data_IF_899541485093
#
_entry.id   IF_899541485093
#
_cell.length_a   1.000
_cell.length_b   1.000
_cell.length_c   1.000
_cell.angle_alpha   90.00
_cell.angle_beta   90.00
_cell.angle_gamma   90.00
#
_symmetry.space_group_name_H-M   'P 1'
#
loop_
_entity.id
_entity.type
_entity.pdbx_description
1 polymer ?
#
# COMPACT_ATOMS: atom_id res chain seq x y z
N UNK A 1 46.91 -46.93 -44.43
CA UNK A 1 47.01 -44.98 -43.77
C UNK A 1 46.39 -44.29 -43.53
N UNK A 2 45.83 -44.20 -42.52
CA UNK A 2 44.64 -43.34 -42.21
C UNK A 2 45.12 -42.22 -41.83
N UNK A 3 44.05 -41.07 -42.75
CA UNK A 3 44.25 -40.03 -42.70
C UNK A 3 42.89 -39.66 -41.64
N UNK A 4 43.05 -38.32 -40.70
CA UNK A 4 41.53 -38.13 -40.01
C UNK A 4 40.82 -36.75 -40.53
N UNK A 5 39.42 -36.80 -40.75
CA UNK A 5 38.56 -35.83 -41.30
C UNK A 5 38.48 -35.24 -40.08
N UNK A 6 38.64 -34.37 -39.80
CA UNK A 6 38.33 -33.42 -38.99
C UNK A 6 36.36 -32.91 -38.47
N UNK A 7 36.15 -32.61 -36.83
CA UNK A 7 34.93 -31.90 -37.03
C UNK A 7 34.98 -30.78 -37.30
N UNK A 8 33.86 -29.93 -38.08
CA UNK A 8 33.44 -28.46 -37.39
C UNK A 8 31.82 -28.46 -37.58
N UNK A 9 31.53 -28.62 -36.76
CA UNK A 9 30.14 -28.42 -36.05
C UNK A 9 30.08 -27.41 -34.88
N UNK A 10 29.75 -26.26 -35.75
CA UNK A 10 29.81 -25.11 -35.20
C UNK A 10 28.59 -24.93 -34.31
N UNK A 11 28.88 -24.74 -33.14
CA UNK A 11 27.53 -24.37 -31.91
C UNK A 11 27.29 -22.78 -32.20
N UNK A 12 26.04 -22.99 -32.84
CA UNK A 12 25.62 -21.45 -32.57
C UNK A 12 24.77 -21.34 -31.70
N UNK A 13 25.54 -20.41 -30.75
CA UNK A 13 25.11 -20.69 -29.14
C UNK A 13 24.42 -19.32 -29.37
N UNK A 14 22.95 -19.52 -30.09
CA UNK A 14 21.67 -18.39 -29.56
C UNK A 14 21.91 -18.48 -28.53
N UNK A 15 22.77 -17.82 -27.06
CA UNK A 15 22.45 -17.19 -26.01
C UNK A 15 21.01 -16.27 -26.21
N UNK A 16 19.51 -16.82 -26.06
CA UNK A 16 18.28 -16.03 -25.74
C UNK A 16 18.82 -15.30 -24.95
N UNK A 17 18.83 -13.99 -25.00
CA UNK A 17 18.60 -12.81 -23.95
C UNK A 17 17.73 -13.26 -23.14
N UNK A 18 17.50 -13.85 -21.90
CA UNK A 18 16.31 -14.54 -20.86
C UNK A 18 15.90 -12.65 -20.34
N UNK A 19 14.95 -12.57 -21.97
CA UNK A 19 14.08 -11.00 -21.24
C UNK A 19 13.37 -11.29 -19.80
N UNK A 20 14.20 -10.92 -19.00
CA UNK A 20 13.68 -10.66 -17.75
C UNK A 20 12.35 -10.22 -17.79
N UNK A 21 11.05 -11.46 -17.54
CA UNK A 21 9.87 -11.28 -17.75
C UNK A 21 9.70 -10.84 -16.35
N UNK A 22 8.75 -9.84 -17.09
CA UNK A 22 8.33 -8.73 -16.50
C UNK A 22 7.66 -9.77 -15.13
N UNK A 23 7.48 -9.48 -14.05
CA UNK A 23 7.06 -10.40 -12.99
C UNK A 23 5.60 -10.64 -13.12
N UNK A 24 5.03 -11.99 -13.69
CA UNK A 24 3.45 -11.68 -13.96
C UNK A 24 2.88 -11.54 -12.98
N UNK A 25 1.97 -10.49 -13.10
CA UNK A 25 0.95 -9.82 -12.18
C UNK A 25 -0.08 -10.81 -11.34
N UNK A 26 1.18 -11.24 -9.97
CA UNK A 26 0.33 -11.92 -9.15
C UNK A 26 -1.34 -11.39 -8.79
N UNK A 27 -2.17 -12.24 -8.94
CA UNK A 27 -3.45 -11.29 -8.50
C UNK A 27 -3.39 -11.23 -7.20
N UNK A 28 -4.51 -10.22 -6.54
CA UNK A 28 -4.41 -9.09 -5.72
C UNK A 28 -5.23 -10.60 -4.93
N UNK A 29 -4.83 -10.72 -3.71
CA UNK A 29 -5.26 -11.90 -2.69
C UNK A 29 -6.22 -10.74 -1.66
N UNK A 30 -7.71 -11.36 -1.19
CA UNK A 30 -8.64 -10.91 -0.56
C UNK A 30 -8.42 -10.66 1.17
N UNK A 31 -8.26 -10.20 1.85
CA UNK A 31 -8.08 -9.88 3.16
C UNK A 31 -9.13 -9.14 3.41
N UNK A 32 -9.13 -9.20 4.97
CA UNK A 32 -9.81 -8.60 5.74
C UNK A 32 -9.11 -7.42 6.70
N UNK A 33 -9.30 -6.23 6.39
CA UNK A 33 -8.91 -4.88 7.58
C UNK A 33 -9.32 -4.90 8.63
N UNK A 34 -8.88 -4.79 9.81
CA UNK A 34 -9.06 -4.57 11.18
C UNK A 34 -8.41 -3.56 11.81
N UNK A 35 -9.60 -2.49 12.26
CA UNK A 35 -8.95 -1.39 12.63
C UNK A 35 -8.87 -1.32 14.52
N UNK A 36 -8.10 -1.69 14.88
CA UNK A 36 -7.48 -2.42 16.50
C UNK A 36 -6.96 -1.21 16.81
N UNK A 37 -7.85 -0.97 18.11
CA UNK A 37 -6.80 0.64 19.42
C UNK A 37 -5.62 -0.24 20.00
N UNK A 38 -5.68 -1.77 20.29
CA UNK A 38 -4.17 -2.33 20.96
C UNK A 38 -2.87 -2.48 20.08
N UNK A 39 -3.25 -1.85 18.46
CA UNK A 39 -1.76 -1.60 17.51
C UNK A 39 -2.00 -0.33 18.00
N UNK A 40 -0.29 -0.43 17.97
CA UNK A 40 0.27 1.12 18.38
C UNK A 40 1.52 1.45 17.01
N UNK A 41 0.93 2.64 16.52
CA UNK A 41 2.39 3.31 15.32
C UNK A 41 1.72 2.67 14.12
N UNK A 42 2.57 3.51 13.19
CA UNK A 42 2.41 3.21 11.72
C UNK A 42 2.38 1.69 10.61
N UNK A 43 2.48 1.16 11.42
CA UNK A 43 3.12 -0.50 11.30
C UNK A 43 1.93 -1.13 11.18
N UNK A 44 1.40 -1.96 10.08
CA UNK A 44 0.07 -2.67 10.91
C UNK A 44 1.13 -4.43 10.99
N UNK A 45 -0.02 -5.32 10.89
CA UNK A 45 0.25 -6.71 11.63
C UNK A 45 -0.39 -7.49 10.41
N UNK A 46 -0.04 -8.35 9.67
CA UNK A 46 -0.76 -9.32 8.82
C UNK A 46 -0.41 -10.84 9.30
N UNK A 47 -1.42 -11.66 9.33
CA UNK A 47 -1.95 -12.85 9.22
C UNK A 47 -0.41 -14.03 8.79
N UNK A 48 0.11 -14.97 9.29
CA UNK A 48 1.51 -15.88 8.69
C UNK A 48 1.00 -16.15 7.16
N UNK A 49 -0.28 -17.08 7.29
CA UNK A 49 -0.98 -17.27 5.70
C UNK A 49 -0.29 -16.15 4.96
N UNK A 50 -1.21 -15.06 4.94
CA UNK A 50 -1.41 -13.88 4.20
C UNK A 50 -0.25 -13.54 3.74
N UNK A 51 0.86 -13.65 5.01
CA UNK A 51 2.33 -13.10 4.48
C UNK A 51 3.16 -14.09 3.78
N UNK A 52 3.11 -15.16 4.20
CA UNK A 52 3.10 -16.45 3.12
C UNK A 52 2.75 -16.43 1.93
N UNK A 53 1.54 -16.08 1.35
CA UNK A 53 1.29 -16.13 0.10
C UNK A 53 1.39 -15.09 -0.86
N UNK A 54 1.13 -13.54 -0.23
CA UNK A 54 1.89 -12.14 -0.68
C UNK A 54 3.72 -12.75 -0.68
N UNK A 55 4.17 -13.22 0.15
CA UNK A 55 5.88 -13.30 -0.24
C UNK A 55 6.37 -14.50 -0.22
N UNK A 56 5.34 -15.53 -1.07
CA UNK A 56 6.09 -17.10 -1.60
C UNK A 56 6.98 -16.89 -2.67
N UNK A 57 7.22 -15.40 -2.89
CA UNK A 57 8.57 -15.88 -4.28
C UNK A 57 10.07 -14.74 -3.03
N UNK A 58 9.84 -14.60 -2.43
CA UNK A 58 10.87 -13.74 -1.36
C UNK A 58 10.95 -14.72 0.04
N UNK A 59 11.59 -16.36 -0.36
CA UNK A 59 12.16 -17.20 0.32
C UNK A 59 13.73 -16.42 1.12
N UNK A 60 12.85 -15.55 2.23
CA UNK A 60 14.20 -15.50 3.05
C UNK A 60 14.27 -13.97 4.02
N UNK A 61 12.82 -14.04 3.81
CA UNK A 61 12.67 -12.20 4.72
C UNK A 61 12.76 -12.81 5.90
N UNK A 62 12.97 -12.31 6.65
CA UNK A 62 13.29 -12.63 7.82
C UNK A 62 11.31 -12.19 8.77
N UNK A 63 10.90 -12.74 9.74
CA UNK A 63 9.22 -12.29 9.85
C UNK A 63 9.05 -11.18 10.99
N UNK A 64 10.35 -10.68 11.57
CA UNK A 64 10.58 -9.49 12.39
C UNK A 64 10.86 -8.28 11.06
N UNK A 65 10.90 -8.03 9.56
CA UNK A 65 11.07 -6.98 9.54
C UNK A 65 10.19 -6.67 8.47
N UNK A 66 9.92 -5.35 8.12
CA UNK A 66 9.09 -4.32 8.06
C UNK A 66 8.75 -4.58 6.72
N UNK A 67 7.85 -5.15 6.22
CA UNK A 67 7.80 -4.91 4.56
C UNK A 67 6.59 -4.37 3.88
N UNK A 68 6.21 -3.96 2.74
CA UNK A 68 5.45 -3.46 2.09
C UNK A 68 4.67 -3.78 1.59
N UNK A 69 3.06 -3.65 1.40
CA UNK A 69 2.21 -4.42 0.68
C UNK A 69 1.33 -2.73 0.14
N UNK A 70 0.23 -2.97 -1.00
CA UNK A 70 -0.18 -2.32 -1.59
C UNK A 70 -1.87 -3.01 -1.19
N UNK A 71 -2.37 -2.03 -0.81
CA UNK A 71 -3.90 -2.47 -0.49
C UNK A 71 -4.66 -1.49 -1.06
N UNK A 72 -5.88 -2.22 -1.35
CA UNK A 72 -7.21 -1.47 -2.08
C UNK A 72 -8.48 -1.43 -1.34
N UNK A 73 -9.56 -1.16 -1.29
CA UNK A 73 -10.74 -1.41 -1.30
C UNK A 73 -11.40 -2.04 -2.15
N UNK A 74 -11.92 -3.05 -1.54
CA UNK A 74 -12.74 -4.28 -3.14
C UNK A 74 -13.80 -3.24 -3.10
N UNK A 75 -14.04 -3.75 -4.77
CA UNK A 75 -14.83 -2.85 -5.83
C UNK A 75 -14.46 -3.75 -6.62
N UNK A 76 -16.31 -3.30 -7.59
CA UNK A 76 -16.32 -4.68 -8.76
C UNK A 76 -15.69 -4.71 -9.91
N UNK A 77 -14.28 -3.67 -10.03
CA UNK A 77 -13.52 -4.27 -11.05
C UNK A 77 -12.72 -4.67 -10.84
N UNK A 78 -12.36 -6.20 -11.62
CA UNK A 78 -11.15 -7.02 -11.14
C UNK A 78 -10.04 -6.64 -11.79
N UNK A 79 -9.72 -5.57 -12.45
CA UNK A 79 -8.49 -4.40 -13.15
C UNK A 79 -7.43 -4.11 -11.88
N UNK A 80 -6.56 -4.34 -11.53
CA UNK A 80 -5.55 -3.58 -10.93
C UNK A 80 -5.00 -2.36 -10.94
N UNK A 81 -5.08 -2.02 -12.40
CA UNK A 81 -4.82 -0.53 -12.84
C UNK A 81 -6.49 0.50 -12.38
N UNK A 82 -7.13 0.27 -12.01
CA UNK A 82 -8.57 0.77 -11.72
C UNK A 82 -8.69 0.78 -10.62
N UNK A 83 -8.09 0.30 -9.82
CA UNK A 83 -8.30 0.40 -8.07
C UNK A 83 -7.11 1.19 -7.17
N UNK A 84 -7.63 1.94 -6.61
CA UNK A 84 -7.12 2.90 -5.81
C UNK A 84 -5.72 1.99 -4.84
N UNK A 85 -4.53 2.03 -5.22
CA UNK A 85 -3.67 0.97 -4.25
C UNK A 85 -3.17 2.12 -3.06
N UNK A 86 -3.12 1.59 -1.96
CA UNK A 86 -2.60 2.27 -0.38
C UNK A 86 -1.23 1.70 -0.42
N UNK A 87 0.15 2.04 -0.08
CA UNK A 87 1.30 1.26 0.00
C UNK A 87 1.11 1.71 1.72
N UNK A 88 1.57 0.26 2.01
CA UNK A 88 1.74 0.29 3.69
C UNK A 88 2.41 -0.50 4.19
N UNK A 89 3.06 -0.58 5.23
CA UNK A 89 4.31 -1.24 6.39
C UNK A 89 3.62 -2.22 7.28
N UNK A 90 3.88 -3.56 6.96
CA UNK A 90 3.56 -4.32 7.94
C UNK A 90 4.29 -5.29 8.35
N UNK A 91 3.99 -6.06 9.17
CA UNK A 91 4.98 -7.27 10.13
C UNK A 91 3.95 -8.38 10.30
N UNK A 92 4.75 -9.88 9.76
CA UNK A 92 3.84 -11.27 10.07
C UNK A 92 3.64 -11.23 11.36
N UNK A 93 2.66 -11.59 11.84
CA UNK A 93 1.94 -12.35 12.84
C UNK A 93 1.51 -13.91 12.94
N UNK A 94 1.51 -14.33 13.86
CA UNK A 94 1.21 -15.78 14.00
C UNK A 94 -0.19 -15.90 14.81
N UNK A 95 -0.42 -14.88 15.44
CA UNK A 95 -1.36 -14.91 16.31
C UNK A 95 -2.86 -14.17 15.71
N UNK A 96 -2.83 -13.63 14.12
CA UNK A 96 -3.96 -13.81 13.57
C UNK A 96 -5.08 -15.12 12.90
N UNK A 97 -5.97 -14.19 13.11
CA UNK A 97 -6.94 -15.48 11.90
C UNK A 97 -6.35 -14.98 10.22
N UNK A 98 -6.97 -16.01 9.73
CA UNK A 98 -6.35 -16.60 8.20
C UNK A 98 -6.83 -15.18 7.30
N UNK A 99 -6.24 -14.57 6.64
CA UNK A 99 -6.09 -13.83 5.84
C UNK A 99 -6.67 -12.35 6.39
N UNK A 100 -6.19 -11.92 7.83
CA UNK A 100 -6.27 -10.56 8.27
C UNK A 100 -5.60 -9.92 8.24
N UNK A 101 -5.71 -8.62 8.15
CA UNK A 101 -4.58 -7.00 8.00
C UNK A 101 -5.15 -6.58 9.40
N UNK A 102 -4.50 -6.08 10.07
CA UNK A 102 -4.77 -4.96 11.46
C UNK A 102 -3.86 -3.73 11.45
N UNK A 103 -4.34 -2.56 11.92
CA UNK A 103 -4.00 -1.38 11.96
C UNK A 103 -4.95 -0.44 12.86
N UNK A 104 -3.48 0.04 13.63
CA UNK A 104 -4.29 1.65 14.81
C UNK A 104 -5.15 2.56 13.67
N UNK A 105 -6.43 2.57 13.99
CA UNK A 105 -7.34 3.05 13.45
C UNK A 105 -6.97 4.97 13.13
N UNK A 106 -5.38 5.30 14.38
CA UNK A 106 -4.92 6.61 14.27
C UNK A 106 -3.66 6.53 13.31
N UNK A 107 -3.61 5.51 12.69
CA UNK A 107 -2.06 5.32 11.93
C UNK A 107 -2.36 6.53 10.71
N UNK A 108 -1.26 7.03 10.32
CA UNK A 108 -1.39 8.31 8.85
C UNK A 108 -1.38 7.26 7.51
N UNK A 109 -0.68 6.19 7.69
CA UNK A 109 -0.12 5.18 6.81
C UNK A 109 -1.69 4.90 6.35
N UNK A 110 -2.87 4.64 6.95
CA UNK A 110 -4.01 4.67 5.91
C UNK A 110 -4.47 5.78 5.94
N UNK A 111 -4.28 7.02 5.77
CA UNK A 111 -5.22 7.85 5.16
C UNK A 111 -5.76 7.95 4.01
N UNK A 112 -5.03 7.92 3.28
CA UNK A 112 -5.15 7.64 1.85
C UNK A 112 -6.15 6.43 1.59
N UNK A 113 -5.98 5.24 1.80
CA UNK A 113 -6.88 4.24 2.03
C UNK A 113 -8.29 4.05 2.53
N UNK A 114 -8.33 5.38 3.54
CA UNK A 114 -9.44 5.95 4.07
C UNK A 114 -10.11 7.15 3.13
N UNK A 115 -9.41 7.66 2.11
CA UNK A 115 -10.08 8.22 1.43
C UNK A 115 -10.66 7.71 0.50
N UNK A 116 -9.75 7.01 -0.06
CA UNK A 116 -10.13 5.72 -1.13
C UNK A 116 -11.54 5.31 -1.07
N UNK A 117 -11.65 4.61 0.13
CA UNK A 117 -12.80 3.84 0.75
C UNK A 117 -14.40 4.95 0.52
N UNK A 118 -13.62 6.15 1.22
CA UNK A 118 -14.67 6.88 1.28
C UNK A 118 -15.13 7.78 -0.30
N UNK A 119 -14.63 7.30 -0.93
CA UNK A 119 -15.20 7.55 -2.31
C UNK A 119 -15.64 6.56 -3.44
N UNK A 120 -15.25 5.45 -3.04
CA UNK A 120 -15.51 4.38 -3.34
C UNK A 120 -16.92 3.58 -2.54
N UNK A 121 -16.88 3.55 -1.44
CA UNK A 121 -18.01 3.25 -0.71
C UNK A 121 -18.03 3.84 0.81
N UNK A 122 -19.30 5.15 0.93
CA UNK A 122 -19.09 5.95 2.39
C UNK A 122 -19.46 5.10 3.42
N UNK A 123 -20.41 4.04 3.08
CA UNK A 123 -21.09 3.36 4.44
C UNK A 123 -19.92 2.54 5.00
N UNK A 124 -19.26 2.27 4.28
CA UNK A 124 -18.64 0.87 4.85
C UNK A 124 -17.15 1.03 5.59
N UNK A 125 -16.93 2.63 6.07
CA UNK A 125 -16.28 3.37 7.20
C UNK A 125 -16.68 2.99 8.53
N UNK A 126 -18.20 2.66 8.75
CA UNK A 126 -19.24 2.41 9.92
C UNK A 126 -19.34 0.97 10.41
N UNK A 127 -18.89 -0.09 9.76
CA UNK A 127 -18.97 -1.49 9.69
C UNK A 127 -17.78 -1.72 10.50
N UNK A 128 -17.11 -1.19 11.75
CA UNK A 128 -16.24 -2.07 12.36
C UNK A 128 -15.96 -3.60 12.71
N UNK A 129 -17.65 -4.13 12.93
CA UNK A 129 -17.64 -5.22 13.36
C UNK A 129 -17.13 -6.44 12.76
N UNK A 130 -17.55 -6.48 11.29
CA UNK A 130 -17.16 -7.44 10.22
C UNK A 130 -16.08 -7.46 9.60
N UNK A 131 -15.04 -6.32 9.93
CA UNK A 131 -13.34 -5.95 8.96
C UNK A 131 -14.20 -5.48 8.00
N UNK A 132 -13.26 -4.79 7.30
CA UNK A 132 -13.32 -3.91 5.88
C UNK A 132 -12.83 -4.99 4.91
N UNK A 133 -13.58 -5.21 3.91
CA UNK A 133 -12.88 -6.23 2.97
C UNK A 133 -12.02 -5.46 1.94
N UNK A 134 -10.86 -5.72 1.50
CA UNK A 134 -9.67 -5.15 0.92
C UNK A 134 -9.02 -5.76 0.21
N UNK A 135 -8.08 -5.22 -1.16
CA UNK A 135 -7.56 -6.35 -1.84
C UNK A 135 -6.12 -5.87 -1.20
N UNK A 136 -4.56 -7.30 -1.35
CA UNK A 136 -3.66 -6.76 -0.84
C UNK A 136 -2.39 -7.56 -2.24
N UNK A 137 -1.31 -6.78 -2.51
CA UNK A 137 -0.62 -7.33 -3.28
C UNK A 137 0.84 -7.26 -2.69
N UNK A 138 1.63 -7.64 -3.02
CA UNK A 138 3.04 -7.69 -2.81
C UNK A 138 3.49 -6.70 -3.31
N UNK A 139 4.64 -5.68 -2.82
CA UNK A 139 5.04 -4.95 -3.41
C UNK A 139 6.50 -4.99 -2.84
N UNK A 140 7.79 -3.84 -3.79
CA UNK A 140 9.14 -3.55 -3.15
C UNK A 140 9.16 -2.35 -3.31
N UNK A 141 9.16 -1.66 -1.93
CA UNK A 141 9.39 -0.30 -2.08
C UNK A 141 10.95 0.21 -3.04
N UNK A 142 10.84 1.25 -4.46
CA UNK A 142 12.27 1.53 -4.53
C UNK A 142 12.68 2.54 -4.30
N UNK A 143 13.75 2.73 -3.74
CA UNK A 143 14.22 4.28 -2.97
C UNK A 143 14.74 5.10 -4.48
N UNK A 144 14.05 6.48 -4.08
CA UNK A 144 14.46 7.20 -5.26
C UNK A 144 15.57 7.90 -4.32
N UNK A 145 16.83 8.17 -5.25
CA UNK A 145 17.68 8.81 -4.66
C UNK A 145 17.35 10.61 -5.58
N UNK A 146 16.86 10.54 -5.97
CA UNK A 146 16.49 12.40 -6.94
C UNK A 146 15.62 11.89 -7.49
N UNK A 147 14.68 13.21 -7.48
CA UNK A 147 13.53 13.25 -8.04
C UNK A 147 13.91 14.60 -8.74
N UNK A 148 13.36 14.95 -9.74
CA UNK A 148 13.92 15.96 -10.75
C UNK A 148 12.16 16.46 -10.56
N UNK A 149 11.44 17.63 -10.30
CA UNK A 149 9.93 17.97 -10.58
C UNK A 149 10.20 19.57 -11.19
N UNK A 150 9.77 19.36 -12.26
CA UNK A 150 9.37 20.61 -12.80
C UNK A 150 8.28 21.46 -12.23
N UNK A 151 8.74 22.37 -12.10
CA UNK A 151 7.28 23.53 -10.87
C UNK A 151 7.51 24.62 -12.13
N UNK A 152 5.74 25.53 -12.14
CA UNK A 152 5.79 26.62 -13.33
C UNK A 152 6.44 27.61 -12.50
N UNK A 153 7.68 28.85 -12.95
CA UNK A 153 8.33 29.72 -12.14
C UNK A 153 7.13 30.71 -11.60
N UNK A 154 5.80 31.04 -12.22
CA UNK A 154 5.03 31.90 -12.09
C UNK A 154 4.20 31.45 -10.89
N UNK A 155 4.10 29.95 -10.48
CA UNK A 155 3.56 29.28 -9.45
C UNK A 155 3.97 29.64 -7.94
N UNK A 156 5.40 29.00 -8.18
CA UNK A 156 6.68 29.38 -7.20
C UNK A 156 6.87 30.35 -6.49
N UNK A 157 6.60 31.91 -7.47
CA UNK A 157 6.60 32.57 -7.09
C UNK A 157 5.73 33.75 -6.73
N UNK A 158 4.47 33.36 -6.95
CA UNK A 158 3.22 33.64 -5.94
C UNK A 158 3.53 32.59 -5.09
N UNK A 159 3.77 31.22 -4.41
CA UNK A 159 3.96 30.99 -3.54
C UNK A 159 4.85 31.57 -2.46
N UNK A 160 5.80 31.99 -2.70
CA UNK A 160 7.09 32.70 -2.20
C UNK A 160 6.47 34.10 -1.89
N UNK A 161 5.62 34.71 -2.54
CA UNK A 161 4.67 36.00 -2.10
C UNK A 161 3.44 35.86 -1.58
N UNK A 162 3.40 34.54 -0.79
CA UNK A 162 1.75 34.58 -0.40
C UNK A 162 0.91 34.57 -0.73
N UNK A 163 0.69 34.13 -2.46
CA UNK A 163 -0.33 34.70 -3.17
C UNK A 163 -0.88 33.13 -3.74
N UNK A 164 -0.12 32.38 -3.32
CA UNK A 164 -0.56 31.05 -3.81
C UNK A 164 -1.88 30.06 -3.48
N UNK A 165 -2.84 29.73 -3.75
CA UNK A 165 -3.62 28.75 -2.94
C UNK A 165 -3.34 27.39 -3.61
N UNK A 166 -3.02 27.26 -2.12
CA UNK A 166 -3.12 25.91 -1.76
C UNK A 166 -3.73 25.31 -2.34
N UNK A 167 -4.37 24.43 -3.36
CA UNK A 167 -5.15 23.21 -3.62
C UNK A 167 -5.01 21.89 -2.52
N UNK A 168 -4.81 22.26 -1.63
CA UNK A 168 -5.17 21.15 -0.11
C UNK A 168 -6.08 21.79 0.77
N UNK A 169 -7.59 21.22 1.04
CA UNK A 169 -8.11 21.68 1.93
C UNK A 169 -7.61 21.49 3.18
N UNK A 170 -6.67 22.57 4.03
CA UNK A 170 -6.89 22.63 4.72
C UNK A 170 -7.48 23.94 5.96
N UNK A 171 -8.82 23.45 6.42
CA UNK A 171 -8.90 25.14 7.08
C UNK A 171 -7.96 25.71 8.37
N UNK A 172 -8.20 26.69 8.06
CA UNK A 172 -7.25 27.36 9.25
C UNK A 172 -8.71 27.60 10.17
N UNK A 173 -9.01 26.64 11.27
CA UNK A 173 -9.99 26.62 12.19
C UNK A 173 -9.21 27.02 13.14
N UNK A 174 -9.53 28.61 13.93
CA UNK A 174 -9.34 28.74 14.99
C UNK A 174 -10.62 28.41 15.86
N UNK A 175 -10.86 27.67 17.02
CA UNK A 175 -11.69 27.86 17.79
C UNK A 175 -11.83 26.43 18.44
N UNK A 176 -11.39 26.28 19.89
CA UNK A 176 -11.57 25.38 20.90
C UNK A 176 -12.78 24.88 20.83
N UNK A 177 -13.49 23.39 20.91
CA UNK A 177 -14.60 22.62 21.58
C UNK A 177 -13.84 21.53 22.29
N UNK A 178 -13.92 21.28 23.41
CA UNK A 178 -13.83 19.76 24.36
C UNK A 178 -15.10 18.94 24.28
N UNK A 179 -14.98 17.53 23.56
CA UNK A 179 -16.28 16.69 23.64
C UNK A 179 -15.61 15.43 24.22
N UNK A 180 -15.53 15.12 25.53
CA UNK A 180 -15.58 14.02 26.14
C UNK A 180 -16.50 13.04 25.55
N UNK A 181 -15.90 11.87 25.31
CA UNK A 181 -16.84 10.68 25.01
C UNK A 181 -15.92 9.38 24.25
N UNK A 182 -16.14 8.24 24.36
CA UNK A 182 -15.53 7.09 23.84
C UNK A 182 -15.88 7.30 22.60
N UNK A 183 -14.54 7.41 21.57
CA UNK A 183 -15.61 7.35 20.01
C UNK A 183 -14.45 5.87 19.56
N UNK A 184 -15.32 5.39 18.84
CA UNK A 184 -14.94 4.04 18.79
C UNK A 184 -13.85 3.86 17.24
N UNK A 185 -13.20 3.41 17.23
CA UNK A 185 -11.71 3.13 16.37
C UNK A 185 -12.37 4.33 14.64
N UNK A 186 -13.63 3.41 14.34
CA UNK A 186 -13.82 3.93 12.68
C UNK A 186 -13.99 5.50 13.21
N UNK A 187 -14.47 6.27 14.43
CA UNK A 187 -14.74 7.62 14.51
C UNK A 187 -13.69 8.39 14.67
N UNK A 188 -12.33 8.06 15.23
CA UNK A 188 -11.33 8.03 15.04
C UNK A 188 -10.38 8.05 14.00
N UNK A 189 -10.52 7.07 13.07
CA UNK A 189 -9.80 7.16 11.44
C UNK A 189 -11.09 8.01 10.30
N UNK A 190 -12.69 8.32 10.92
CA UNK A 190 -13.27 9.42 10.09
C UNK A 190 -13.01 11.07 10.93
N UNK A 191 -12.25 11.24 11.89
CA UNK A 191 -12.44 12.25 12.90
C UNK A 191 -10.68 12.40 11.91
N UNK A 192 -9.76 11.31 11.92
CA UNK A 192 -8.26 11.57 11.17
C UNK A 192 -8.20 12.40 9.86
N UNK A 193 -9.14 11.74 8.91
CA UNK A 193 -9.87 12.30 7.86
C UNK A 193 -10.60 13.29 7.96
N UNK A 194 -11.75 14.04 9.04
CA UNK A 194 -12.33 15.29 9.59
C UNK A 194 -11.34 16.28 9.98
N UNK A 195 -10.72 15.73 10.65
CA UNK A 195 -9.83 16.68 11.59
C UNK A 195 -8.35 17.67 11.24
N UNK A 196 -8.37 16.92 10.07
CA UNK A 196 -7.42 17.52 8.48
C UNK A 196 -8.19 17.96 7.42
N UNK A 197 -9.17 18.26 7.54
CA UNK A 197 -10.41 18.78 6.53
C UNK A 197 -10.74 20.20 6.94
#
# INVERSE_FOLDING_TARGET
MSIPSSNNAMPSSAQSKKRKRRRQAKAPISARLFLDEHVKGDVGIISEDLAKDLFLAQSGVSVETVQHIAISPWGPSKAIEDSTWTVVPVRSSSTLSHSTIQFSPDSPTLQAFAEGLQRVAPSKLSSSRTGIEVRALDIVPLPLETIFVTIEGESAKRLENGEGTFHGEHPQMNGQSKVKGGTRPEDKLTKAIRGRL
#
